data_IF_966357564328
#
_entry.id   IF_966357564328
#
_cell.length_a   1.000
_cell.length_b   1.000
_cell.length_c   1.000
_cell.angle_alpha   90.00
_cell.angle_beta   90.00
_cell.angle_gamma   90.00
#
_symmetry.space_group_name_H-M   'P 1'
#
loop_
_entity.id
_entity.type
_entity.pdbx_description
1 polymer ?
#
# COMPACT_ATOMS: atom_id res chain seq x y z
N UNK A 1 -1.25 -2.20 0.18
CA UNK A 1 -0.96 -1.94 -1.05
C UNK A 1 -1.13 0.15 -1.16
N UNK A 2 -1.79 0.41 -1.59
CA UNK A 2 -2.20 2.25 -1.41
C UNK A 2 -1.98 3.20 -0.02
N UNK A 3 -2.73 2.01 0.86
CA UNK A 3 -2.13 2.73 2.24
C UNK A 3 -0.84 2.46 2.63
N UNK A 4 -0.23 1.79 2.49
CA UNK A 4 1.45 1.44 3.14
C UNK A 4 2.25 2.06 2.12
N UNK A 5 1.98 2.90 1.07
CA UNK A 5 2.69 3.50 0.07
C UNK A 5 2.26 5.26 0.70
N UNK A 6 1.53 5.04 1.03
CA UNK A 6 1.29 6.34 2.42
C UNK A 6 1.85 6.87 2.92
N UNK A 7 1.66 5.55 4.10
CA UNK A 7 2.44 5.19 5.37
C UNK A 7 4.41 5.53 5.28
N UNK A 8 4.42 4.83 4.01
CA UNK A 8 6.03 4.59 3.52
C UNK A 8 6.54 5.98 3.76
N UNK A 9 6.15 6.81 2.97
CA UNK A 9 6.40 8.40 2.58
C UNK A 9 6.78 9.15 4.18
N UNK A 10 5.57 8.85 4.92
CA UNK A 10 6.10 9.66 6.45
C UNK A 10 6.92 9.21 7.03
N UNK A 11 6.67 7.72 7.28
CA UNK A 11 7.12 6.55 8.03
C UNK A 11 8.83 6.57 7.90
N UNK A 12 9.45 6.48 5.99
CA UNK A 12 10.96 6.53 5.51
C UNK A 12 11.43 8.05 5.51
N UNK A 13 10.86 9.26 6.22
CA UNK A 13 10.87 9.91 5.40
C UNK A 13 11.49 10.76 3.99
N UNK A 14 11.03 10.15 2.72
CA UNK A 14 11.42 10.24 1.74
C UNK A 14 10.34 11.28 1.08
N UNK A 15 10.85 11.52 0.25
CA UNK A 15 10.39 13.15 -1.01
C UNK A 15 8.95 12.71 -1.16
N UNK A 16 8.63 11.17 -1.32
CA UNK A 16 7.24 10.87 -2.54
C UNK A 16 6.99 9.37 -2.80
N UNK A 17 6.61 9.57 -2.83
CA UNK A 17 5.98 7.62 -2.87
C UNK A 17 4.79 7.17 -4.24
N UNK A 18 4.90 5.98 -5.00
CA UNK A 18 4.00 6.31 -6.31
C UNK A 18 3.43 4.33 -6.04
N UNK A 19 2.01 4.13 -5.93
CA UNK A 19 1.74 3.51 -6.20
C UNK A 19 1.33 2.89 -7.49
N UNK A 20 1.93 1.67 -7.61
CA UNK A 20 1.25 1.28 -8.88
C UNK A 20 -0.19 0.19 -8.78
N UNK A 21 -1.05 1.17 -9.40
CA UNK A 21 -2.39 0.48 -9.28
C UNK A 21 -3.96 0.96 -9.90
N UNK A 22 -4.69 -0.03 -10.34
CA UNK A 22 -5.99 0.45 -11.10
C UNK A 22 -6.98 0.36 -10.04
N UNK A 23 -6.57 0.20 -8.97
CA UNK A 23 -7.75 0.46 -7.20
C UNK A 23 -8.70 -0.75 -8.28
N UNK A 24 -10.19 -0.88 -8.20
CA UNK A 24 -11.07 -1.48 -8.69
C UNK A 24 -11.51 -1.65 -10.00
N UNK A 25 -10.63 -1.05 -11.22
CA UNK A 25 -11.10 -1.05 -12.79
C UNK A 25 -10.65 -2.19 -12.80
N UNK A 26 -11.18 -2.53 -14.00
CA UNK A 26 -10.68 -3.95 -14.95
C UNK A 26 -9.69 -4.31 -15.09
N UNK A 27 -9.50 -5.59 -15.39
CA UNK A 27 -8.28 -6.28 -15.50
C UNK A 27 -6.99 -5.98 -16.54
N UNK A 28 -7.50 -4.44 -17.60
CA UNK A 28 -6.80 -4.42 -18.29
C UNK A 28 -6.52 -3.25 -18.45
N UNK A 29 -6.70 -2.34 -17.13
CA UNK A 29 -6.04 -0.93 -16.59
C UNK A 29 -5.34 -1.31 -15.64
N UNK A 30 -4.20 -0.30 -15.50
CA UNK A 30 -3.08 -0.26 -15.32
C UNK A 30 -3.31 1.65 -14.67
N UNK A 31 -2.50 1.51 -13.05
CA UNK A 31 -1.94 3.85 -12.80
C UNK A 31 -1.02 3.51 -12.14
N UNK A 32 -1.00 4.96 -11.75
CA UNK A 32 0.12 5.55 -10.79
C UNK A 32 -0.74 6.36 -10.05
N UNK A 33 -0.76 5.95 -8.36
CA UNK A 33 -1.09 6.79 -7.53
C UNK A 33 0.01 7.78 -7.15
N UNK A 34 0.11 8.87 -7.05
CA UNK A 34 1.00 9.70 -6.64
C UNK A 34 0.99 10.37 -5.22
N UNK A 35 1.84 10.69 -4.55
CA UNK A 35 2.24 10.90 -2.68
C UNK A 35 2.56 12.13 -3.08
N UNK A 36 3.03 12.88 -1.81
CA UNK A 36 3.96 13.44 -1.66
C UNK A 36 4.59 13.18 -0.52
N UNK A 37 5.89 13.54 0.08
CA UNK A 37 6.56 13.51 1.61
C UNK A 37 5.19 14.32 2.67
N UNK A 38 5.34 13.54 3.72
CA UNK A 38 3.94 13.42 4.93
C UNK A 38 2.85 12.84 4.58
N UNK A 39 2.54 11.70 3.35
CA UNK A 39 1.50 11.57 3.27
C UNK A 39 0.48 12.52 1.96
N UNK A 40 1.03 13.28 1.66
CA UNK A 40 0.36 14.33 1.22
C UNK A 40 -0.18 14.17 -0.31
N UNK A 41 -1.61 14.06 -0.48
CA UNK A 41 -2.64 13.67 -1.91
C UNK A 41 -1.45 14.95 -2.76
N UNK A 42 -1.31 14.29 -3.96
CA UNK A 42 -1.09 14.94 -5.40
C UNK A 42 -2.06 15.11 -5.95
N UNK A 43 -3.09 16.38 -6.45
CA UNK A 43 -4.35 16.67 -7.00
C UNK A 43 -3.37 17.31 -8.10
N UNK A 44 -4.73 18.06 -8.94
CA UNK A 44 -4.32 19.05 -10.22
C UNK A 44 -3.74 20.37 -10.34
N UNK A 45 -3.75 21.12 -8.54
CA UNK A 45 -3.64 22.27 -8.11
C UNK A 45 -2.36 21.87 -7.33
N UNK A 46 -2.39 20.57 -7.26
CA UNK A 46 -0.63 20.37 -6.00
C UNK A 46 0.50 19.76 -6.74
N UNK A 47 0.16 19.75 -7.89
CA UNK A 47 1.67 19.19 -8.67
C UNK A 47 1.33 18.72 -9.90
N UNK A 48 0.04 17.53 -9.83
CA UNK A 48 -0.26 16.68 -11.11
C UNK A 48 0.06 17.24 -12.44
N UNK A 49 -0.58 18.01 -12.64
CA UNK A 49 -0.37 19.26 -14.15
C UNK A 49 1.36 19.23 -14.50
N UNK A 50 1.98 19.37 -13.83
CA UNK A 50 3.59 19.83 -13.36
C UNK A 50 3.60 18.49 -13.98
N UNK A 51 3.66 17.47 -13.25
CA UNK A 51 4.33 15.98 -13.49
C UNK A 51 4.04 15.96 -14.99
N UNK A 52 2.69 16.04 -15.19
CA UNK A 52 2.12 15.61 -16.88
C UNK A 52 2.89 16.23 -17.91
N UNK A 53 3.28 17.33 -17.49
CA UNK A 53 3.81 18.65 -18.26
C UNK A 53 5.37 17.95 -18.51
N UNK A 54 6.01 17.55 -17.70
CA UNK A 54 7.56 17.58 -18.02
C UNK A 54 7.41 16.06 -18.33
N UNK A 55 6.39 14.85 -18.52
CA UNK A 55 6.67 13.83 -18.75
C UNK A 55 6.17 13.69 -20.77
N UNK A 56 5.22 14.88 -21.08
CA UNK A 56 4.62 15.54 -21.85
C UNK A 56 6.14 15.90 -22.76
N UNK A 57 7.21 16.80 -22.03
CA UNK A 57 8.31 17.32 -23.11
C UNK A 57 9.35 16.08 -23.00
N UNK A 58 9.50 15.41 -21.47
CA UNK A 58 10.45 14.53 -22.13
C UNK A 58 11.87 14.24 -22.68
N UNK A 59 12.02 15.83 -21.87
CA UNK A 59 13.43 16.54 -21.77
C UNK A 59 14.46 16.61 -20.43
N UNK A 60 14.69 15.41 -19.90
CA UNK A 60 16.11 15.23 -18.76
C UNK A 60 17.29 15.26 -19.29
N UNK A 61 17.72 15.98 -18.50
CA UNK A 61 19.55 16.10 -18.64
C UNK A 61 19.85 14.62 -18.44
N UNK A 62 21.33 14.69 -19.56
CA UNK A 62 21.79 13.78 -18.84
C UNK A 62 22.72 13.16 -17.57
N UNK A 63 22.75 12.06 -16.57
CA UNK A 63 23.01 12.47 -15.18
C UNK A 63 24.35 11.49 -15.42
N UNK A 64 25.22 12.30 -14.57
CA UNK A 64 26.47 11.73 -14.57
C UNK A 64 26.90 10.78 -13.82
N UNK A 65 27.81 9.31 -13.73
CA UNK A 65 27.74 8.26 -13.57
C UNK A 65 28.26 8.46 -11.81
N UNK A 66 28.48 9.39 -11.28
CA UNK A 66 28.96 9.55 -9.85
C UNK A 66 27.52 9.87 -9.30
N UNK A 67 26.81 10.17 -9.46
CA UNK A 67 25.15 11.28 -9.36
C UNK A 67 23.75 10.53 -9.42
N UNK A 68 24.32 8.93 -10.23
CA UNK A 68 23.17 7.89 -10.03
C UNK A 68 22.67 7.89 -8.83
N UNK A 69 21.56 7.79 -8.59
CA UNK A 69 20.88 7.02 -7.35
C UNK A 69 20.78 5.65 -7.36
N UNK A 70 20.93 4.85 -5.95
CA UNK A 70 20.65 3.86 -5.52
C UNK A 70 19.78 3.48 -5.78
N UNK A 71 19.45 1.91 -5.66
CA UNK A 71 18.20 1.53 -5.36
C UNK A 71 18.05 0.39 -4.41
N UNK A 72 17.13 0.77 -3.01
CA UNK A 72 17.08 0.02 -1.96
C UNK A 72 15.65 -1.10 -2.04
N UNK A 73 15.54 -2.35 -1.88
CA UNK A 73 14.62 -3.12 -1.55
C UNK A 73 14.30 -2.80 0.23
N UNK A 74 12.95 -2.19 0.64
CA UNK A 74 12.43 -2.05 2.03
C UNK A 74 11.23 -2.57 1.96
N UNK A 75 10.91 -3.36 3.28
CA UNK A 75 9.97 -3.65 3.71
C UNK A 75 9.83 -3.11 5.00
N UNK A 76 8.37 -2.78 5.23
CA UNK A 76 7.64 -1.69 6.41
C UNK A 76 6.67 -2.04 6.72
N UNK A 77 6.42 -3.44 6.40
CA UNK A 77 5.21 -4.61 7.03
C UNK A 77 4.94 -4.49 8.46
N UNK A 78 6.01 -4.80 9.42
CA UNK A 78 6.02 -5.18 10.42
C UNK A 78 5.84 -3.36 10.95
N UNK A 79 6.58 -2.15 10.74
CA UNK A 79 6.51 -0.96 11.12
C UNK A 79 4.74 -0.46 10.68
N UNK A 80 4.40 -1.04 9.55
CA UNK A 80 2.75 -0.79 9.49
C UNK A 80 1.80 -1.19 10.31
N UNK A 81 2.08 -2.75 10.67
CA UNK A 81 1.06 -3.01 11.30
C UNK A 81 1.91 -2.70 13.21
N UNK A 82 2.81 -1.78 13.47
CA UNK A 82 2.92 -1.97 14.47
C UNK A 82 1.98 -0.13 14.44
N UNK A 83 2.06 0.34 13.37
CA UNK A 83 1.49 1.38 13.55
C UNK A 83 -0.47 1.68 13.70
N UNK A 84 -0.79 0.27 12.88
CA UNK A 84 -2.21 0.17 12.84
C UNK A 84 -2.51 -0.14 14.58
N UNK A 85 -1.46 -1.21 15.51
CA UNK A 85 -2.01 -1.45 16.33
C UNK A 85 -2.00 0.01 17.72
N UNK A 86 -1.18 0.92 17.08
CA UNK A 86 -1.47 1.68 18.04
C UNK A 86 -2.47 2.63 18.04
N UNK A 87 -3.06 2.41 17.05
CA UNK A 87 -4.90 3.11 16.88
C UNK A 87 -5.88 2.83 17.67
N UNK A 88 -5.39 0.98 18.13
CA UNK A 88 -6.32 0.25 19.20
C UNK A 88 -5.71 -0.14 20.41
N UNK A 89 -6.46 -0.48 21.39
CA UNK A 89 -6.09 -0.80 22.51
C UNK A 89 -6.71 -2.57 22.12
N UNK A 90 -5.47 -3.43 22.49
CA UNK A 90 -5.56 -4.56 22.48
C UNK A 90 -6.30 -5.53 23.75
N UNK A 91 -6.04 -4.73 25.25
CA UNK A 91 -7.11 -5.32 26.06
C UNK A 91 -8.24 -4.85 25.86
N UNK A 92 -9.02 -4.34 24.67
CA UNK A 92 -10.65 -4.22 24.91
C UNK A 92 -11.02 -5.21 23.87
N UNK A 93 -9.99 -6.50 23.14
CA UNK A 93 -10.60 -7.02 22.59
C UNK A 93 -10.97 -8.35 22.95
N UNK A 94 -12.74 -8.42 22.37
CA UNK A 94 -13.12 -9.94 22.69
C UNK A 94 -13.19 -10.88 21.65
N UNK A 95 -13.44 -11.95 21.96
CA UNK A 95 -13.36 -13.11 20.92
C UNK A 95 -13.68 -12.95 20.22
N UNK A 96 -13.59 -12.61 18.98
CA UNK A 96 -14.63 -12.58 17.47
C UNK A 96 -14.15 -13.70 16.34
N UNK A 97 -14.50 -13.93 15.42
CA UNK A 97 -14.29 -14.62 14.34
C UNK A 97 -14.82 -13.60 13.04
N UNK A 98 -13.31 -13.00 12.47
CA UNK A 98 -14.22 -12.43 11.08
C UNK A 98 -14.22 -13.28 9.75
N UNK A 99 -14.85 -13.07 9.06
CA UNK A 99 -14.04 -13.56 7.65
C UNK A 99 -13.78 -12.18 6.81
N UNK A 100 -12.73 -12.59 6.11
CA UNK A 100 -11.83 -11.12 5.19
C UNK A 100 -11.46 -11.73 4.49
N UNK A 101 -11.72 -10.85 2.75
CA UNK A 101 -11.83 -11.52 1.52
C UNK A 101 -10.97 -10.56 1.20
N UNK A 102 -9.46 -10.49 0.96
CA UNK A 102 -8.77 -10.38 0.18
C UNK A 102 -9.09 -9.94 -1.18
N UNK A 103 -9.60 -10.70 -1.92
CA UNK A 103 -10.27 -10.72 -3.59
C UNK A 103 -8.92 -10.83 -4.31
N UNK A 104 -7.92 -11.84 -3.81
CA UNK A 104 -6.67 -11.91 -4.76
C UNK A 104 -5.75 -10.69 -4.72
N UNK A 105 -6.55 -9.67 -4.07
CA UNK A 105 -5.68 -7.84 -4.22
C UNK A 105 -4.25 -7.96 -3.29
N UNK A 106 -3.34 -7.09 -3.11
CA UNK A 106 -2.74 -6.34 -2.60
C UNK A 106 -2.66 -6.26 -0.78
N UNK A 107 -3.99 -7.30 -0.21
CA UNK A 107 -4.32 -6.73 1.10
C UNK A 107 -3.76 -8.06 2.25
N UNK A 108 -3.75 -8.92 1.55
CA UNK A 108 -3.59 -10.58 1.91
C UNK A 108 -2.19 -10.37 2.99
N UNK A 109 -1.25 -10.08 2.19
CA UNK A 109 0.12 -9.78 2.84
C UNK A 109 -0.10 -9.03 4.79
N UNK A 110 -0.88 -7.95 4.64
CA UNK A 110 -1.28 -7.06 5.83
C UNK A 110 -1.89 -7.91 6.52
N UNK A 111 -3.18 -9.19 6.42
CA UNK A 111 -4.07 -9.43 6.77
C UNK A 111 -3.30 -10.84 7.78
N UNK A 112 -2.34 -11.17 6.74
CA UNK A 112 -1.34 -12.44 7.28
C UNK A 112 -0.23 -11.77 8.31
N UNK A 113 0.24 -10.49 8.39
CA UNK A 113 0.78 -9.94 8.74
C UNK A 113 0.57 -9.44 10.73
N UNK A 114 -0.96 -9.12 10.08
CA UNK A 114 -1.90 -8.58 11.42
C UNK A 114 -2.26 -10.15 12.54
N UNK A 115 -2.61 -11.44 11.54
CA UNK A 115 -2.62 -12.25 12.30
C UNK A 115 -1.39 -12.87 13.20
N UNK A 116 -0.17 -13.31 12.67
CA UNK A 116 0.78 -13.11 13.09
C UNK A 116 0.61 -12.10 14.55
N UNK A 117 0.19 -11.04 14.35
CA UNK A 117 0.73 -9.52 15.48
C UNK A 117 -0.26 -10.28 16.76
N UNK A 118 -1.50 -10.27 16.17
CA UNK A 118 -2.87 -10.85 17.19
C UNK A 118 -2.11 -12.16 17.80
N UNK A 119 -1.80 -12.99 17.14
CA UNK A 119 -1.36 -14.40 17.48
C UNK A 119 -0.60 -13.90 18.94
N UNK A 120 0.85 -13.31 18.31
CA UNK A 120 1.64 -12.90 19.46
C UNK A 120 1.18 -12.11 20.74
N UNK A 121 0.25 -11.26 20.49
CA UNK A 121 -0.14 -10.29 21.65
C UNK A 121 -1.69 -11.21 22.47
N UNK A 122 -1.81 -12.09 22.38
CA UNK A 122 -2.88 -13.31 22.72
C UNK A 122 -4.05 -11.82 22.47
N UNK A 123 -4.34 -11.84 21.31
CA UNK A 123 -5.58 -10.97 20.83
C UNK A 123 -6.42 -12.32 20.24
N UNK A 124 -7.51 -12.54 21.12
CA UNK A 124 -8.86 -12.99 20.92
C UNK A 124 -9.67 -12.92 19.37
N UNK A 125 -8.68 -12.94 18.40
CA UNK A 125 -9.46 -12.53 16.66
C UNK A 125 -9.19 -13.82 16.61
N UNK A 126 -10.09 -14.88 15.90
CA UNK A 126 -9.84 -15.93 14.54
C UNK A 126 -10.02 -15.32 13.41
N UNK A 127 -9.42 -15.20 12.22
CA UNK A 127 -9.54 -14.80 11.02
C UNK A 127 -10.12 -15.91 10.37
N UNK A 128 -10.87 -15.78 9.08
CA UNK A 128 -11.31 -16.50 8.48
C UNK A 128 -10.78 -15.94 6.82
N UNK A 129 -9.94 -16.32 6.30
CA UNK A 129 -9.24 -15.77 5.04
C UNK A 129 -9.97 -16.35 3.56
N UNK A 130 -10.52 -15.46 2.99
CA UNK A 130 -11.18 -15.70 1.63
C UNK A 130 -10.32 -15.27 0.80
N UNK A 131 -9.67 -16.19 -0.37
CA UNK A 131 -8.96 -15.77 -1.34
C UNK A 131 -7.61 -14.58 -1.08
N UNK A 132 -6.75 -15.11 0.03
CA UNK A 132 -5.76 -13.89 0.76
C UNK A 132 -4.73 -14.20 -0.21
N UNK A 133 -3.80 -14.93 -1.06
CA UNK A 133 -2.97 -14.63 -1.68
C UNK A 133 -3.02 -14.08 -2.79
N UNK A 134 -2.07 -13.21 -3.13
CA UNK A 134 -2.54 -12.19 -4.20
C UNK A 134 -2.55 -12.95 -5.65
N UNK A 135 -3.30 -12.64 -6.20
CA UNK A 135 -3.21 -12.98 -8.00
C UNK A 135 -3.32 -12.21 -8.77
N UNK A 136 -2.83 -11.14 -9.85
CA UNK A 136 -3.53 -10.33 -10.76
C UNK A 136 -4.29 -11.16 -11.93
N UNK A 137 -4.29 -12.21 -11.66
CA UNK A 137 -5.20 -12.74 -13.04
C UNK A 137 -6.59 -12.65 -12.38
N UNK A 138 -7.11 -12.12 -11.07
CA UNK A 138 -7.98 -12.23 -10.07
C UNK A 138 -9.22 -13.33 -10.52
N UNK A 139 -8.69 -14.55 -10.21
CA UNK A 139 -9.72 -15.53 -10.60
C UNK A 139 -10.92 -15.87 -10.28
N UNK A 140 -11.25 -14.70 -8.95
CA UNK A 140 -12.69 -15.11 -8.24
C UNK A 140 -13.54 -13.85 -8.21
N UNK A 141 -12.74 -13.03 -9.59
CA UNK A 141 -12.93 -11.73 -9.73
C UNK A 141 -12.33 -10.33 -9.44
N UNK A 142 -12.62 -9.18 -9.80
CA UNK A 142 -11.48 -7.97 -9.52
C UNK A 142 -11.92 -7.06 -8.16
N UNK A 143 -11.10 -7.20 -7.31
CA UNK A 143 -11.43 -6.47 -5.92
C UNK A 143 -11.85 -5.45 -5.94
N UNK A 144 -13.22 -5.52 -6.25
CA UNK A 144 -14.46 -4.58 -6.29
C UNK A 144 -15.66 -4.65 -5.45
N UNK A 145 -15.44 -4.39 -3.91
CA UNK A 145 -15.91 -4.66 -3.34
C UNK A 145 -18.07 -4.31 -2.93
N UNK A 146 -18.32 -4.03 -4.42
CA UNK A 146 -19.25 -3.83 -4.81
C UNK A 146 -20.14 -4.47 -5.77
#
# INVERSE_FOLDING_TARGET
GTEEIYFSTFHLDVDGGIEVTASHNPIDYNGMKLVRKNACPISGDTGLRNIQHLAEINKFPPVEPSMKGSYDKISIIDDYIDHLMGYVNPSLFKPLRLVVNSGNGAAGHVIDALEKRFTALDIPITLIKIHNEPDGTFPHGIPNPL
#
